data_IF_290422807319
#
_entry.id   IF_290422807319
#
_cell.length_a   1.000
_cell.length_b   1.000
_cell.length_c   1.000
_cell.angle_alpha   90.00
_cell.angle_beta   90.00
_cell.angle_gamma   90.00
#
_symmetry.space_group_name_H-M   'P 1'
#
loop_
_entity.id
_entity.type
_entity.pdbx_description
1 polymer ?
#
# COMPACT_ATOMS: atom_id res chain seq x y z
N UNK A 1 -14.36 -34.09 -17.80
CA UNK A 1 -14.70 -32.72 -18.44
C UNK A 1 -14.22 -31.88 -17.57
N UNK A 2 -12.97 -31.22 -18.66
CA UNK A 2 -12.47 -30.64 -18.18
C UNK A 2 -13.13 -28.62 -19.01
N UNK A 3 -13.32 -27.87 -18.26
CA UNK A 3 -13.98 -26.16 -18.85
C UNK A 3 -12.61 -25.80 -19.21
N UNK A 4 -11.47 -26.30 -20.19
CA UNK A 4 -10.87 -25.49 -20.85
C UNK A 4 -11.15 -24.70 -21.69
N UNK A 5 -12.02 -23.40 -21.69
CA UNK A 5 -12.47 -22.52 -22.70
C UNK A 5 -13.68 -21.53 -21.69
N UNK A 6 -13.40 -21.49 -20.88
CA UNK A 6 -14.63 -21.00 -19.84
C UNK A 6 -14.30 -19.27 -19.17
N UNK A 7 -13.28 -19.04 -19.64
CA UNK A 7 -12.21 -18.06 -19.41
C UNK A 7 -12.23 -16.95 -20.98
N UNK A 8 -12.83 -16.26 -20.21
CA UNK A 8 -12.54 -14.66 -21.60
C UNK A 8 -11.20 -14.69 -22.48
N UNK A 9 -9.98 -13.80 -21.46
CA UNK A 9 -9.09 -14.05 -21.43
C UNK A 9 -7.95 -14.63 -20.88
N UNK A 10 -7.20 -16.07 -21.75
CA UNK A 10 -6.42 -16.52 -21.15
C UNK A 10 -4.79 -16.50 -21.96
N UNK A 11 -3.75 -15.99 -21.38
CA UNK A 11 -2.57 -16.07 -21.66
C UNK A 11 -1.81 -17.00 -20.82
N UNK A 12 -1.72 -18.28 -21.69
CA UNK A 12 -0.36 -19.36 -21.07
C UNK A 12 0.66 -19.24 -21.60
N UNK A 13 1.70 -19.19 -20.66
CA UNK A 13 3.46 -18.80 -21.14
C UNK A 13 3.61 -17.80 -22.48
N UNK A 14 2.78 -16.84 -22.35
CA UNK A 14 2.67 -15.75 -22.64
C UNK A 14 3.03 -14.01 -22.40
N UNK A 15 4.60 -13.46 -22.73
CA UNK A 15 4.64 -12.60 -21.99
C UNK A 15 4.97 -11.93 -22.73
N UNK A 16 4.36 -10.43 -22.39
CA UNK A 16 5.03 -9.31 -22.88
C UNK A 16 3.58 -8.47 -23.85
N UNK A 17 2.34 -8.78 -23.75
CA UNK A 17 1.40 -8.26 -24.43
C UNK A 17 0.89 -7.42 -23.19
N UNK A 18 -0.08 -6.92 -24.44
CA UNK A 18 -0.50 -5.16 -24.02
C UNK A 18 -2.37 -5.48 -23.89
N UNK A 19 -2.99 -5.39 -22.90
CA UNK A 19 -4.49 -4.87 -23.28
C UNK A 19 -5.22 -3.92 -23.02
N UNK A 20 -6.29 -3.51 -23.55
CA UNK A 20 -6.47 -2.10 -23.06
C UNK A 20 -8.03 -2.09 -23.67
N UNK A 21 -9.12 -1.34 -22.15
CA UNK A 21 -10.13 -1.08 -22.91
C UNK A 21 -11.19 -2.25 -23.57
N UNK A 22 -10.66 -3.30 -22.78
CA UNK A 22 -11.85 -4.21 -22.76
C UNK A 22 -12.61 -4.61 -21.53
N UNK A 23 -14.34 -5.04 -22.45
CA UNK A 23 -15.09 -5.78 -21.48
C UNK A 23 -15.51 -6.73 -21.42
N UNK A 24 -14.90 -7.60 -20.22
CA UNK A 24 -14.75 -9.17 -19.99
C UNK A 24 -15.61 -9.25 -18.73
N UNK A 25 -16.89 -9.97 -19.66
CA UNK A 25 -18.09 -10.50 -18.41
C UNK A 25 -18.63 -11.40 -18.94
N UNK A 26 -19.72 -11.98 -17.80
CA UNK A 26 -20.64 -13.03 -17.60
C UNK A 26 -19.64 -14.54 -18.44
N UNK A 27 -18.64 -14.73 -18.11
CA UNK A 27 -17.53 -15.92 -18.16
C UNK A 27 -18.10 -16.67 -16.73
N UNK A 28 -18.15 -18.03 -17.53
CA UNK A 28 -18.25 -19.38 -16.82
C UNK A 28 -17.02 -19.71 -15.79
N UNK A 29 -15.68 -19.24 -16.73
CA UNK A 29 -14.39 -19.09 -15.68
C UNK A 29 -14.22 -17.77 -15.39
N UNK A 30 -12.49 -17.85 -14.69
CA UNK A 30 -12.11 -16.31 -14.41
C UNK A 30 -12.63 -15.39 -15.81
N UNK A 31 -12.75 -13.88 -15.21
CA UNK A 31 -12.09 -13.23 -16.68
C UNK A 31 -11.07 -12.77 -17.56
N UNK A 32 -10.21 -12.75 -16.59
CA UNK A 32 -8.84 -12.82 -17.10
C UNK A 32 -7.78 -13.61 -16.52
N UNK A 33 -7.10 -14.55 -17.00
CA UNK A 33 -6.36 -15.51 -16.35
C UNK A 33 -4.95 -15.75 -17.09
N UNK A 34 -3.53 -15.30 -15.71
CA UNK A 34 -2.66 -15.47 -16.34
C UNK A 34 -1.95 -16.54 -15.75
N UNK A 35 -1.22 -17.51 -17.15
CA UNK A 35 -0.79 -18.69 -16.72
C UNK A 35 0.78 -18.72 -16.87
N UNK A 36 1.95 -18.88 -16.16
CA UNK A 36 3.30 -18.50 -16.13
C UNK A 36 3.58 -17.64 -17.25
N UNK A 37 2.52 -15.96 -16.98
CA UNK A 37 2.91 -15.08 -17.73
C UNK A 37 2.99 -14.05 -17.09
N UNK A 38 4.78 -13.24 -17.68
CA UNK A 38 5.07 -12.19 -17.46
C UNK A 38 4.87 -11.02 -17.84
N UNK A 39 5.51 -9.75 -17.04
CA UNK A 39 5.60 -8.29 -18.25
C UNK A 39 4.34 -7.83 -18.97
N UNK A 40 3.26 -8.11 -18.43
CA UNK A 40 2.14 -7.81 -19.76
C UNK A 40 1.08 -6.38 -18.96
N UNK A 41 0.51 -5.99 -19.91
CA UNK A 41 -0.02 -4.73 -19.29
C UNK A 41 -1.36 -4.55 -19.60
N UNK A 42 -2.42 -4.83 -18.38
CA UNK A 42 -3.91 -4.60 -18.69
C UNK A 42 -4.05 -3.11 -17.98
N UNK A 43 -5.19 -2.40 -18.36
CA UNK A 43 -5.78 -0.94 -18.51
C UNK A 43 -7.11 -0.87 -18.78
N UNK A 44 -7.38 0.14 -17.94
CA UNK A 44 -8.43 0.52 -18.50
C UNK A 44 -9.83 0.10 -18.78
N UNK A 45 -10.30 -1.72 -17.99
CA UNK A 45 -11.00 -2.59 -18.66
C UNK A 45 -11.94 -2.44 -17.67
N UNK A 46 -13.16 -3.27 -18.07
CA UNK A 46 -14.18 -4.00 -17.25
C UNK A 46 -13.86 -5.18 -16.83
N UNK A 47 -13.92 -5.85 -16.06
CA UNK A 47 -14.08 -7.27 -15.57
C UNK A 47 -15.34 -7.58 -14.31
N UNK A 48 -16.46 -8.12 -14.86
CA UNK A 48 -17.65 -8.24 -14.13
C UNK A 48 -18.18 -9.34 -14.39
N UNK A 49 -19.36 -9.92 -13.11
CA UNK A 49 -20.22 -10.85 -13.78
C UNK A 49 -19.40 -12.21 -14.03
N UNK A 50 -18.30 -12.40 -13.81
CA UNK A 50 -17.70 -13.64 -14.07
C UNK A 50 -18.11 -14.86 -12.93
N UNK A 51 -18.10 -16.05 -13.58
CA UNK A 51 -18.65 -17.27 -12.58
C UNK A 51 -17.15 -17.82 -11.63
N UNK A 52 -16.05 -17.07 -12.19
CA UNK A 52 -15.09 -17.39 -11.56
C UNK A 52 -14.10 -16.61 -10.73
N UNK A 53 -12.97 -16.07 -10.83
CA UNK A 53 -11.76 -15.13 -10.39
C UNK A 53 -12.04 -13.62 -11.58
N UNK A 54 -11.97 -12.36 -10.95
CA UNK A 54 -12.09 -11.29 -11.74
C UNK A 54 -10.62 -11.96 -12.58
N UNK A 55 -9.44 -11.49 -11.85
CA UNK A 55 -8.46 -11.53 -12.75
C UNK A 55 -7.31 -12.17 -12.10
N UNK A 56 -7.01 -12.88 -12.31
CA UNK A 56 -6.28 -14.16 -11.85
C UNK A 56 -4.79 -14.67 -12.40
N UNK A 57 -3.94 -14.46 -11.68
CA UNK A 57 -2.20 -14.64 -12.09
C UNK A 57 -1.66 -15.79 -11.04
N UNK A 58 -1.22 -16.72 -12.16
CA UNK A 58 -1.23 -18.03 -11.50
C UNK A 58 0.40 -18.48 -11.89
N UNK A 59 0.84 -19.48 -11.33
CA UNK A 59 2.18 -20.61 -11.47
C UNK A 59 3.07 -19.63 -12.00
N UNK A 60 4.54 -18.74 -11.49
CA UNK A 60 4.55 -17.61 -11.78
C UNK A 60 4.76 -16.77 -12.78
N UNK A 61 3.39 -15.99 -12.42
CA UNK A 61 2.99 -15.16 -13.70
C UNK A 61 3.85 -13.55 -12.66
N UNK A 62 4.71 -13.33 -13.61
CA UNK A 62 5.61 -11.96 -12.84
C UNK A 62 5.56 -10.42 -13.35
N UNK A 63 6.10 -9.77 -12.83
CA UNK A 63 6.20 -8.90 -13.16
C UNK A 63 5.24 -7.70 -13.98
N UNK A 64 3.66 -8.22 -13.92
CA UNK A 64 2.66 -8.23 -14.57
C UNK A 64 1.74 -6.71 -13.91
N UNK A 65 1.71 -5.35 -14.93
CA UNK A 65 1.03 -4.57 -14.34
C UNK A 65 -1.06 -4.17 -14.89
N UNK A 66 -1.29 -4.29 -13.49
CA UNK A 66 -2.94 -4.09 -14.05
C UNK A 66 -3.13 -3.00 -13.59
N UNK A 67 -3.96 -2.23 -14.06
CA UNK A 67 -4.34 -0.43 -13.78
C UNK A 67 -5.30 0.00 -14.09
N UNK A 68 -6.15 0.31 -13.47
CA UNK A 68 -7.54 1.60 -14.13
C UNK A 68 -8.56 0.02 -14.41
N UNK A 69 -9.18 -0.70 -13.65
CA UNK A 69 -9.40 -1.83 -14.12
C UNK A 69 -10.83 -1.83 -12.58
N UNK A 70 -12.19 -1.90 -13.43
CA UNK A 70 -13.08 -1.73 -12.44
C UNK A 70 -13.71 -3.12 -12.32
N UNK A 71 -13.42 -4.35 -11.41
CA UNK A 71 -13.38 -5.38 -10.98
C UNK A 71 -14.92 -5.84 -9.71
N UNK A 72 -15.78 -6.20 -10.40
CA UNK A 72 -16.81 -6.29 -10.01
C UNK A 72 -17.93 -7.39 -9.83
N UNK A 73 -18.79 -7.69 -8.60
CA UNK A 73 -19.75 -8.84 -9.08
C UNK A 73 -19.00 -10.38 -9.36
N UNK A 74 -17.65 -10.55 -9.22
CA UNK A 74 -17.22 -11.85 -10.15
C UNK A 74 -17.80 -13.04 -8.80
N UNK A 75 -17.87 -13.89 -8.79
CA UNK A 75 -18.33 -15.06 -8.22
C UNK A 75 -17.39 -16.05 -6.68
N UNK A 76 -16.11 -15.71 -7.81
CA UNK A 76 -14.84 -15.82 -6.75
C UNK A 76 -14.21 -14.28 -6.60
N UNK A 77 -12.94 -14.37 -6.05
CA UNK A 77 -11.88 -13.26 -5.69
C UNK A 77 -12.21 -12.14 -6.77
N UNK A 78 -12.40 -10.85 -6.64
CA UNK A 78 -11.99 -9.90 -7.36
C UNK A 78 -10.44 -9.82 -7.85
N UNK A 79 -9.18 -10.01 -7.32
CA UNK A 79 -7.78 -10.00 -7.46
C UNK A 79 -7.38 -11.64 -6.92
N UNK A 80 -6.72 -12.46 -7.43
CA UNK A 80 -6.19 -13.71 -7.08
C UNK A 80 -4.67 -13.34 -7.53
N UNK A 81 -3.64 -13.51 -6.37
CA UNK A 81 -2.00 -14.56 -6.92
C UNK A 81 -2.15 -15.58 -6.29
N UNK A 82 -1.69 -16.46 -7.24
CA UNK A 82 -1.20 -18.25 -6.51
C UNK A 82 0.34 -18.56 -6.99
N UNK A 83 1.14 -19.27 -6.64
CA UNK A 83 1.80 -19.81 -6.98
C UNK A 83 2.93 -19.33 -7.01
N UNK A 84 3.93 -18.86 -6.58
CA UNK A 84 5.01 -17.99 -6.35
C UNK A 84 5.08 -17.01 -7.93
N UNK A 85 4.00 -15.80 -7.69
CA UNK A 85 3.46 -14.65 -8.89
C UNK A 85 3.57 -13.75 -7.70
N UNK A 86 4.95 -13.00 -8.36
CA UNK A 86 5.75 -12.24 -7.54
C UNK A 86 5.88 -10.60 -8.82
N UNK A 87 6.01 -9.61 -7.89
CA UNK A 87 6.36 -8.08 -8.07
C UNK A 87 5.19 -7.58 -8.96
N UNK A 88 4.06 -8.01 -8.81
CA UNK A 88 2.75 -7.63 -9.65
C UNK A 88 2.19 -6.72 -9.03
N UNK A 89 2.04 -5.57 -10.10
CA UNK A 89 1.47 -4.34 -9.49
C UNK A 89 0.10 -4.23 -9.77
N UNK A 90 -1.02 -3.21 -8.91
CA UNK A 90 -2.07 -2.59 -9.42
C UNK A 90 -2.59 -1.46 -8.95
N UNK A 91 -2.64 -0.35 -9.61
CA UNK A 91 -2.95 0.60 -9.50
C UNK A 91 -4.24 1.27 -10.31
N UNK A 92 -5.10 1.93 -9.41
CA UNK A 92 -6.65 3.09 -9.48
C UNK A 92 -7.44 1.89 -10.17
N UNK A 93 -7.24 0.84 -9.34
CA UNK A 93 -8.71 -0.18 -9.52
C UNK A 93 -9.60 0.22 -8.71
N UNK A 94 -11.11 -0.17 -9.14
CA UNK A 94 -12.04 -0.32 -8.47
C UNK A 94 -12.51 -1.82 -8.04
N UNK A 95 -12.30 -2.16 -7.31
CA UNK A 95 -12.57 -3.86 -6.86
C UNK A 95 -13.97 -3.62 -5.78
N UNK A 96 -15.17 -4.26 -6.27
CA UNK A 96 -16.41 -4.48 -5.88
C UNK A 96 -17.04 -5.66 -5.86
N UNK A 97 -17.82 -5.99 -4.65
CA UNK A 97 -18.69 -6.61 -4.47
C UNK A 97 -18.36 -8.13 -5.14
N UNK A 98 -17.10 -9.15 -4.44
CA UNK A 98 -16.40 -10.00 -4.81
C UNK A 98 -16.55 -11.11 -3.93
N UNK A 99 -15.96 -12.39 -4.03
CA UNK A 99 -15.68 -13.21 -2.63
C UNK A 99 -14.77 -12.63 -1.65
N UNK A 100 -13.61 -12.63 -2.04
CA UNK A 100 -12.64 -11.26 -1.41
C UNK A 100 -12.28 -10.69 -2.58
N UNK A 101 -12.30 -9.39 -1.72
CA UNK A 101 -11.65 -8.28 -2.76
C UNK A 101 -10.01 -8.54 -3.87
N UNK A 102 -9.34 -8.87 -2.65
CA UNK A 102 -7.94 -9.57 -2.66
C UNK A 102 -7.41 -10.94 -2.11
N UNK A 103 -6.91 -11.56 -2.89
CA UNK A 103 -6.48 -12.73 -2.35
C UNK A 103 -5.19 -13.13 -2.86
N UNK A 104 -3.82 -13.05 -1.82
CA UNK A 104 -2.78 -13.80 -2.33
C UNK A 104 -2.71 -15.09 -1.82
N UNK A 105 -1.98 -16.49 -2.03
CA UNK A 105 -1.20 -17.33 -1.61
C UNK A 105 -0.50 -18.16 -1.96
N UNK A 106 0.87 -19.18 -1.48
CA UNK A 106 1.73 -19.90 -1.79
C UNK A 106 2.99 -18.83 -2.27
N UNK A 107 3.16 -18.28 -1.56
CA UNK A 107 4.77 -16.98 -2.24
C UNK A 107 4.39 -16.08 -2.86
N UNK A 108 3.12 -16.04 -2.88
CA UNK A 108 3.17 -14.79 -4.08
C UNK A 108 2.88 -13.36 -3.29
N UNK A 109 3.33 -12.76 -4.16
CA UNK A 109 3.59 -10.93 -3.75
C UNK A 109 3.10 -9.75 -4.94
N UNK A 110 2.78 -8.77 -4.23
CA UNK A 110 2.01 -7.68 -5.07
C UNK A 110 2.45 -6.28 -4.38
N UNK A 111 1.83 -5.33 -5.29
CA UNK A 111 1.60 -4.19 -4.67
C UNK A 111 0.38 -3.31 -5.31
N UNK A 112 -0.45 -2.72 -4.48
CA UNK A 112 -1.47 -2.35 -4.69
C UNK A 112 -1.62 -0.96 -4.36
N UNK A 113 -1.75 0.12 -5.37
CA UNK A 113 -1.95 1.08 -4.81
C UNK A 113 -3.03 2.40 -5.39
N UNK A 114 -3.51 3.34 -5.01
CA UNK A 114 -4.78 4.43 -5.08
C UNK A 114 -6.03 3.60 -5.99
N UNK A 115 -6.54 2.41 -4.92
CA UNK A 115 -7.26 1.54 -5.49
C UNK A 115 -8.47 1.37 -4.26
N UNK A 116 -9.72 1.28 -4.61
CA UNK A 116 -10.85 0.65 -3.45
C UNK A 116 -11.18 -0.29 -3.57
N UNK A 117 -11.30 -1.17 -2.20
CA UNK A 117 -12.23 -2.57 -2.40
C UNK A 117 -13.16 -2.30 -1.37
N UNK A 118 -14.27 -3.09 -1.85
CA UNK A 118 -14.87 -2.57 -1.09
C UNK A 118 -16.30 -3.61 -1.17
N UNK A 119 -17.09 -4.13 -0.10
CA UNK A 119 -18.07 -5.29 0.07
C UNK A 119 -18.11 -6.33 -0.41
N UNK A 120 -16.62 -6.55 -0.23
CA UNK A 120 -16.26 -8.55 -0.43
C UNK A 120 -16.91 -9.10 0.39
N UNK A 121 -17.86 -9.96 0.23
CA UNK A 121 -18.60 -10.79 0.77
C UNK A 121 -17.99 -11.53 2.09
N UNK A 122 -16.69 -12.11 1.33
CA UNK A 122 -16.06 -12.82 3.28
C UNK A 122 -15.05 -12.28 3.59
N UNK A 123 -14.15 -11.40 2.72
CA UNK A 123 -13.04 -10.67 3.26
C UNK A 123 -12.41 -9.47 1.82
N UNK A 124 -12.42 -8.23 2.00
CA UNK A 124 -11.85 -6.84 1.33
C UNK A 124 -10.18 -8.18 1.12
N UNK A 125 -9.09 -8.61 1.76
CA UNK A 125 -8.32 -8.68 2.13
C UNK A 125 -7.87 -10.10 2.41
N UNK A 126 -7.35 -10.95 1.50
CA UNK A 126 -6.35 -12.24 2.29
C UNK A 126 -5.41 -12.29 1.97
N UNK A 127 -4.78 -12.79 2.60
CA UNK A 127 -2.74 -12.79 2.49
C UNK A 127 -2.74 -14.21 3.12
N UNK A 128 -2.51 -15.09 2.53
CA UNK A 128 -1.75 -16.60 3.35
C UNK A 128 -0.21 -17.05 2.75
N UNK A 129 0.21 -17.95 3.38
CA UNK A 129 1.12 -19.46 3.10
C UNK A 129 2.00 -18.73 1.96
N UNK A 130 2.78 -17.78 3.02
CA UNK A 130 4.26 -16.95 2.82
C UNK A 130 3.88 -15.50 1.73
N UNK A 131 2.75 -15.42 1.37
CA UNK A 131 2.38 -14.25 0.53
C UNK A 131 2.39 -12.57 1.45
N UNK A 132 2.93 -11.88 0.47
CA UNK A 132 3.12 -10.52 1.14
C UNK A 132 2.08 -9.51 0.41
N UNK A 133 1.32 -8.42 0.58
CA UNK A 133 1.00 -7.29 -0.01
C UNK A 133 1.43 -6.45 1.07
N UNK A 134 1.45 -5.22 -0.43
CA UNK A 134 1.89 -3.72 0.10
C UNK A 134 0.94 -2.84 -0.60
N UNK A 135 -0.42 -2.38 0.39
CA UNK A 135 -1.19 -1.84 -0.30
C UNK A 135 -0.66 0.04 0.14
N UNK A 136 -0.93 0.95 -0.25
CA UNK A 136 -0.48 2.10 -1.17
C UNK A 136 -1.58 3.35 -0.73
N UNK A 137 -2.00 4.57 -0.53
CA UNK A 137 -3.51 4.84 -0.36
C UNK A 137 -4.45 4.02 -1.28
N UNK A 138 -4.87 3.51 -0.06
CA UNK A 138 -6.15 2.04 -1.18
C UNK A 138 -7.06 2.47 -0.29
N UNK A 139 -8.30 2.37 -0.35
CA UNK A 139 -9.59 2.46 0.58
C UNK A 139 -9.80 0.55 0.59
N UNK A 140 -9.90 0.31 2.04
CA UNK A 140 -10.98 -0.54 2.23
C UNK A 140 -11.50 -1.50 3.89
N UNK A 141 -12.39 -2.10 3.86
CA UNK A 141 -12.54 -2.32 5.50
C UNK A 141 -11.28 -2.73 6.18
N UNK A 142 -11.04 -1.83 7.02
CA UNK A 142 -9.99 -2.31 8.15
C UNK A 142 -10.21 -4.17 8.87
N UNK A 143 -11.64 -3.86 9.46
CA UNK A 143 -11.96 -4.76 9.86
C UNK A 143 -12.19 -6.39 9.05
N UNK A 144 -11.90 -6.19 7.73
CA UNK A 144 -12.32 -7.16 6.46
C UNK A 144 -10.70 -7.62 6.45
N UNK A 145 -9.63 -8.09 7.03
CA UNK A 145 -8.56 -8.32 6.78
C UNK A 145 -8.09 -9.70 7.43
N UNK A 146 -7.88 -11.11 6.70
CA UNK A 146 -6.94 -11.77 7.65
C UNK A 146 -5.73 -12.34 6.60
N UNK A 147 -5.11 -12.60 7.48
CA UNK A 147 -3.23 -12.93 7.47
C UNK A 147 -2.74 -13.72 7.81
N UNK A 148 -2.06 -14.72 7.79
CA UNK A 148 -1.59 -15.94 8.24
C UNK A 148 -0.80 -16.79 7.23
N UNK A 149 -0.24 -18.16 7.65
CA UNK A 149 0.54 -19.00 7.54
C UNK A 149 2.19 -18.10 6.86
N UNK A 150 2.49 -17.78 7.68
CA UNK A 150 3.36 -16.57 8.06
C UNK A 150 3.49 -15.39 6.59
N UNK A 151 2.36 -14.78 6.45
CA UNK A 151 2.32 -13.44 5.60
C UNK A 151 2.02 -12.49 6.05
N UNK A 152 2.45 -11.17 5.61
CA UNK A 152 1.92 -9.93 5.48
C UNK A 152 1.77 -9.34 4.45
N UNK A 153 1.06 -8.54 5.38
CA UNK A 153 0.24 -6.94 4.77
C UNK A 153 1.03 -5.44 5.50
N UNK A 154 1.61 -5.43 4.96
CA UNK A 154 1.74 -3.43 5.05
C UNK A 154 0.74 -2.66 4.19
N UNK A 155 -0.24 -1.72 5.07
CA UNK A 155 -0.60 -1.15 4.61
C UNK A 155 0.22 0.55 4.86
N UNK A 156 0.38 1.29 3.73
CA UNK A 156 1.10 3.06 3.94
C UNK A 156 -0.17 3.58 3.34
N UNK A 157 0.26 5.19 3.22
CA UNK A 157 -0.36 6.13 2.93
C UNK A 157 0.64 6.91 2.49
N UNK A 158 0.66 8.41 1.58
CA UNK A 158 1.51 8.85 0.72
C UNK A 158 1.02 10.36 1.78
N UNK A 159 2.39 10.35 2.25
CA UNK A 159 2.41 12.09 2.66
C UNK A 159 3.14 12.82 1.88
N UNK A 160 2.65 14.58 2.20
CA UNK A 160 3.09 15.08 1.51
C UNK A 160 3.56 16.21 2.68
N UNK A 161 4.59 16.57 2.89
CA UNK A 161 5.27 17.68 4.15
C UNK A 161 5.36 19.51 3.12
N UNK A 162 4.38 20.29 3.77
CA UNK A 162 4.53 21.73 3.23
C UNK A 162 5.08 22.42 4.59
N UNK A 163 6.84 23.36 4.34
CA UNK A 163 7.52 23.70 5.17
C UNK A 163 7.89 24.98 4.96
N UNK A 164 7.07 25.82 6.17
CA UNK A 164 6.96 27.25 5.91
C UNK A 164 7.75 28.00 7.42
N UNK A 165 8.17 29.25 7.17
CA UNK A 165 9.08 29.83 8.14
C UNK A 165 8.08 30.26 9.02
N UNK A 166 8.54 31.08 9.68
CA UNK A 166 7.64 32.30 10.86
C UNK A 166 6.60 33.31 10.19
N UNK A 167 7.14 33.44 8.93
CA UNK A 167 6.37 34.49 8.46
C UNK A 167 5.03 33.98 7.04
N UNK A 168 5.35 32.44 7.17
CA UNK A 168 4.52 31.33 6.22
C UNK A 168 5.14 31.56 4.85
N UNK A 169 6.02 32.10 5.03
CA UNK A 169 6.95 31.96 3.48
C UNK A 169 7.15 30.30 2.87
N UNK A 170 7.11 29.55 1.76
CA UNK A 170 8.07 28.80 1.40
C UNK A 170 9.15 28.14 1.93
N UNK A 171 9.87 27.55 2.72
CA UNK A 171 11.49 27.02 2.73
C UNK A 171 11.72 26.02 1.76
N UNK A 172 12.42 26.73 0.87
CA UNK A 172 13.30 25.23 -0.54
C UNK A 172 14.24 24.88 0.35
N UNK A 173 14.88 23.56 -0.10
CA UNK A 173 15.18 22.85 0.19
C UNK A 173 15.75 22.36 1.70
N UNK A 174 14.14 22.66 2.59
CA UNK A 174 14.31 21.94 3.70
C UNK A 174 14.37 20.19 3.87
N UNK A 175 15.41 19.96 4.59
CA UNK A 175 15.35 18.09 4.79
C UNK A 175 14.26 17.77 5.54
N UNK A 176 13.20 17.00 4.89
CA UNK A 176 12.58 16.74 5.99
C UNK A 176 12.44 15.04 6.40
N UNK A 177 12.12 14.99 7.58
CA UNK A 177 12.38 13.46 8.02
C UNK A 177 11.12 12.93 8.50
N UNK A 178 10.75 12.05 8.29
CA UNK A 178 9.71 10.86 8.75
C UNK A 178 10.44 9.99 9.78
N UNK A 179 9.56 9.68 10.96
CA UNK A 179 9.64 8.61 12.02
C UNK A 179 8.72 8.37 12.08
N UNK A 180 8.79 6.66 12.30
CA UNK A 180 7.35 6.03 12.84
C UNK A 180 7.54 6.09 14.25
N UNK A 181 6.51 5.75 14.92
CA UNK A 181 5.93 5.34 15.76
C UNK A 181 7.28 4.85 17.05
N UNK A 182 8.37 4.22 16.75
CA UNK A 182 9.48 3.92 17.52
C UNK A 182 10.55 4.44 17.09
N UNK A 183 10.64 6.06 16.28
CA UNK A 183 11.82 6.46 16.25
C UNK A 183 12.77 6.39 15.28
N UNK A 184 12.23 4.96 14.72
CA UNK A 184 12.89 4.83 13.25
C UNK A 184 13.03 5.88 12.00
N UNK A 185 13.66 6.32 11.22
CA UNK A 185 13.45 6.99 9.86
C UNK A 185 12.90 6.19 8.80
N UNK A 186 11.87 6.34 8.49
CA UNK A 186 11.43 5.86 7.30
C UNK A 186 11.02 6.57 6.03
N UNK A 187 11.25 8.14 5.97
CA UNK A 187 11.18 8.48 4.97
C UNK A 187 11.92 9.88 5.00
N UNK A 188 12.50 10.55 3.70
CA UNK A 188 13.29 11.78 3.93
C UNK A 188 12.71 12.09 2.62
N UNK A 189 13.08 13.43 2.67
CA UNK A 189 12.98 14.50 0.92
C UNK A 189 13.04 15.78 1.48
N UNK A 190 13.84 16.39 0.64
CA UNK A 190 14.26 17.99 0.19
C UNK A 190 12.90 18.53 -0.63
N UNK A 191 12.24 19.89 0.34
CA UNK A 191 11.74 20.79 0.07
C UNK A 191 11.61 21.42 -1.42
N UNK A 192 10.61 21.33 -2.25
CA UNK A 192 11.20 22.44 -3.72
C UNK A 192 10.64 23.97 -3.49
N UNK A 193 11.05 24.70 -4.18
CA UNK A 193 10.87 25.88 -4.41
C UNK A 193 9.33 26.62 -3.58
N UNK A 194 8.28 26.20 -3.51
CA UNK A 194 6.92 25.82 -2.78
C UNK A 194 7.09 25.18 -1.77
N UNK A 195 8.27 24.84 -1.10
CA UNK A 195 8.55 24.37 0.48
C UNK A 195 7.62 23.24 0.44
N UNK A 196 7.36 22.31 -0.54
CA UNK A 196 6.91 21.10 -0.37
C UNK A 196 7.90 19.97 -1.14
N UNK A 197 7.43 18.74 0.10
CA UNK A 197 7.76 17.33 -0.42
C UNK A 197 6.31 16.31 -0.62
N UNK A 198 6.86 15.77 -1.75
CA UNK A 198 5.29 14.66 -2.05
C UNK A 198 5.89 13.66 -2.00
N UNK A 199 4.51 12.65 -1.86
CA UNK A 199 4.89 11.52 -2.11
C UNK A 199 5.94 9.96 -1.53
N UNK A 200 6.02 10.85 -0.21
CA UNK A 200 6.61 9.92 0.74
C UNK A 200 5.79 8.82 1.31
N UNK A 201 6.13 8.01 1.32
CA UNK A 201 5.27 6.72 1.37
C UNK A 201 5.80 6.28 3.12
N UNK A 202 4.77 6.34 4.09
CA UNK A 202 4.65 5.90 4.98
C UNK A 202 4.14 4.75 5.39
N UNK A 203 4.11 3.86 6.53
CA UNK A 203 3.60 2.90 7.32
C UNK A 203 2.59 3.09 8.10
N UNK A 204 0.86 3.28 7.96
CA UNK A 204 0.60 2.90 9.35
C UNK A 204 0.45 1.97 9.90
N UNK A 205 0.41 0.05 9.72
CA UNK A 205 0.58 -0.61 10.55
C UNK A 205 0.98 -1.57 9.71
N UNK A 206 1.85 -2.67 10.25
CA UNK A 206 2.54 -3.86 9.57
C UNK A 206 1.17 -5.17 10.17
N UNK A 207 0.94 -5.94 9.39
CA UNK A 207 0.31 -7.39 10.01
C UNK A 207 1.07 -8.59 9.62
N UNK A 208 1.82 -8.86 10.53
CA UNK A 208 2.35 -10.64 10.24
C UNK A 208 1.36 -11.75 11.10
N UNK A 209 0.71 -12.27 10.45
CA UNK A 209 -0.42 -13.25 10.85
C UNK A 209 -1.84 -12.46 11.67
N UNK A 210 -1.78 -12.97 12.49
CA UNK A 210 -2.40 -12.22 13.28
C UNK A 210 -2.51 -11.11 13.95
N UNK A 211 -0.93 -11.15 13.59
CA UNK A 211 -0.90 -9.86 14.96
C UNK A 211 -0.48 -8.57 13.99
N UNK A 212 -1.12 -7.59 14.36
CA UNK A 212 -1.24 -5.82 13.76
C UNK A 212 0.03 -5.09 14.92
N UNK A 213 0.51 -4.33 14.01
CA UNK A 213 1.74 -3.86 14.62
C UNK A 213 1.82 -2.35 14.51
N UNK A 214 1.40 -1.14 14.64
CA UNK A 214 1.02 0.11 14.36
C UNK A 214 2.24 0.64 14.07
N UNK A 215 2.95 1.83 12.89
CA UNK A 215 4.03 2.65 13.31
C UNK A 215 3.31 3.86 13.20
N UNK A 216 2.42 4.28 13.77
CA UNK A 216 1.59 5.82 13.97
C UNK A 216 1.87 6.11 15.69
N UNK A 217 1.65 7.54 15.90
CA UNK A 217 1.52 8.25 14.90
C UNK A 217 3.15 8.71 14.89
N UNK A 218 3.80 9.39 13.15
CA UNK A 218 4.58 9.46 13.03
C UNK A 218 5.20 10.99 13.68
N UNK A 219 6.63 11.04 13.79
CA UNK A 219 7.60 12.55 14.24
C UNK A 219 7.95 12.59 13.33
N UNK A 220 7.49 13.89 12.32
CA UNK A 220 7.91 14.77 10.96
C UNK A 220 8.66 15.97 11.41
N UNK A 221 9.63 16.23 10.77
CA UNK A 221 10.24 16.94 11.00
C UNK A 221 11.18 17.88 9.80
N UNK A 222 11.52 19.37 10.10
CA UNK A 222 12.15 19.36 8.88
C UNK A 222 13.01 20.47 9.36
N UNK A 223 14.70 20.48 8.44
CA UNK A 223 15.69 20.53 8.89
C UNK A 223 16.13 22.23 7.92
N UNK A 224 16.82 23.45 7.89
CA UNK A 224 17.09 24.12 7.07
C UNK A 224 18.59 25.33 7.71
N UNK A 225 19.51 24.34 7.46
CA UNK A 225 20.67 25.43 8.31
C UNK A 225 20.85 25.22 9.65
N UNK A 226 20.44 25.90 10.71
CA UNK A 226 20.30 26.02 11.58
C UNK A 226 18.70 26.17 12.23
N UNK A 227 17.97 26.24 11.40
CA UNK A 227 16.36 26.23 11.84
C UNK A 227 16.11 24.81 11.82
N UNK A 228 14.97 25.02 12.31
CA UNK A 228 14.20 23.78 12.56
C UNK A 228 12.64 23.99 12.87
N UNK A 229 11.78 22.78 12.15
CA UNK A 229 10.31 22.65 12.72
C UNK A 229 9.99 21.36 12.60
N UNK A 230 8.99 21.33 13.72
CA UNK A 230 8.43 20.10 13.32
C UNK A 230 6.64 19.94 13.29
N UNK A 231 5.56 18.81 12.37
CA UNK A 231 4.70 18.87 12.68
C UNK A 231 3.88 18.62 14.12
N UNK A 232 2.78 19.36 14.41
CA UNK A 232 2.27 19.72 15.46
C UNK A 232 0.48 19.64 15.83
N UNK A 233 -0.03 18.55 16.10
CA UNK A 233 0.61 17.08 16.71
C UNK A 233 1.14 16.18 15.61
N UNK A 234 1.95 15.88 15.93
CA UNK A 234 2.49 14.74 15.20
C UNK A 234 1.23 13.75 14.04
N UNK A 235 1.43 13.58 13.15
CA UNK A 235 0.37 13.10 11.71
C UNK A 235 -0.05 11.37 12.45
N UNK A 236 -0.87 11.43 12.29
CA UNK A 236 -1.40 9.94 12.45
C UNK A 236 -1.79 9.43 11.24
N UNK A 237 -0.97 8.89 10.56
CA UNK A 237 -1.24 8.15 9.04
C UNK A 237 -1.93 7.28 9.06
N UNK A 238 -2.89 7.68 8.77
CA UNK A 238 -4.54 6.84 8.72
C UNK A 238 -5.48 6.96 7.22
N UNK A 239 -4.66 7.69 6.27
CA UNK A 239 -4.98 8.30 5.18
C UNK A 239 -3.87 9.07 3.93
N UNK A 240 -3.81 9.32 2.96
CA UNK A 240 -2.54 10.25 2.37
C UNK A 240 -3.51 11.70 2.77
N UNK A 241 -2.77 12.22 3.18
CA UNK A 241 -2.32 13.76 3.41
C UNK A 241 -1.61 14.66 3.30
N UNK A 242 -1.26 15.45 3.32
CA UNK A 242 -0.69 17.01 3.26
C UNK A 242 -0.50 16.87 5.39
N UNK A 243 0.97 17.42 5.25
CA UNK A 243 1.53 17.83 7.02
C UNK A 243 2.04 18.98 7.02
N UNK A 244 1.77 20.28 7.46
CA UNK A 244 2.16 21.66 8.13
C UNK A 244 3.75 21.18 8.91
N UNK A 245 4.61 22.22 8.68
CA UNK A 245 5.92 22.04 9.09
C UNK A 245 6.07 24.14 9.59
N UNK A 246 6.16 24.01 10.69
CA UNK A 246 6.88 25.44 10.68
C UNK A 246 8.25 25.52 11.10
N UNK A 247 9.22 26.18 10.66
CA UNK A 247 10.36 26.48 10.89
C UNK A 247 10.78 27.89 11.88
N UNK A 248 10.68 27.40 12.84
CA UNK A 248 10.87 28.39 14.11
C UNK A 248 12.21 27.88 14.92
N UNK A 249 12.65 27.01 15.42
CA UNK A 249 13.68 26.68 16.14
C UNK A 249 14.92 26.95 15.79
N UNK A 250 16.06 27.40 16.43
CA UNK A 250 17.23 27.01 16.24
C UNK A 250 17.28 25.37 16.80
N UNK A 251 18.26 24.95 16.17
CA UNK A 251 18.17 23.31 16.09
C UNK A 251 18.49 22.85 16.99
N UNK A 252 17.89 21.72 17.90
CA UNK A 252 17.82 21.78 19.32
C UNK A 252 19.45 20.96 19.33
N UNK A 253 20.18 21.64 20.03
CA UNK A 253 21.91 20.91 20.72
C UNK A 253 21.01 19.53 21.23
N UNK A 254 21.80 19.08 19.89
CA UNK A 254 21.74 17.30 20.50
C UNK A 254 22.60 16.96 21.72
N UNK A 255 22.33 16.93 22.96
CA UNK A 255 22.57 16.79 24.16
C UNK A 255 21.56 16.23 24.14
N UNK A 256 21.66 14.68 24.26
CA UNK A 256 20.40 13.74 25.47
C UNK A 256 20.11 14.70 26.50
N UNK A 257 18.69 14.39 26.44
CA UNK A 257 18.01 14.72 28.22
C UNK A 257 17.82 12.51 28.48
N UNK A 258 18.95 12.57 29.11
CA UNK A 258 19.05 11.86 29.75
C UNK A 258 18.22 11.92 30.98
N UNK A 259 16.81 11.17 30.99
CA UNK A 259 16.13 11.12 32.19
C UNK A 259 16.93 10.90 33.00
N UNK A 260 17.37 11.89 33.80
CA UNK A 260 18.14 11.05 35.48
C UNK A 260 16.93 10.52 36.37
N UNK A 261 16.76 9.30 36.55
CA UNK A 261 16.18 8.62 37.56
C UNK A 261 16.07 9.83 38.82
N UNK A 262 15.11 9.86 39.49
CA UNK A 262 15.34 10.45 40.83
C UNK A 262 15.94 9.65 41.60
N UNK A 263 16.19 10.07 42.86
CA UNK A 263 17.10 9.69 43.86
C UNK A 263 16.59 8.37 44.63
N UNK A 264 17.15 6.98 44.19
CA UNK A 264 16.62 5.83 44.76
C UNK A 264 17.46 6.27 46.17
N UNK A 265 16.00 5.91 47.77
CA UNK A 265 16.91 6.13 48.76
C UNK A 265 17.58 5.52 49.21
N UNK A 266 18.61 5.98 49.92
CA UNK A 266 19.76 5.41 51.08
C UNK A 266 19.47 4.24 51.76
N UNK A 267 19.97 3.26 51.90
CA UNK A 267 19.67 2.14 52.80
C UNK A 267 19.85 2.49 54.59
N UNK A 268 18.84 1.75 55.30
CA UNK A 268 19.02 1.73 56.33
C UNK A 268 18.45 0.62 56.95
#
# INVERSE_FOLDING_TARGET
NGLWGSDAIYLSRSDNNEFQNLTVSNNLGPGIRLYGSSNNLLSGSVVENNSGYGVYLYDFSNDNTISNIYIANNSGNGIYLRYWSVNNTFSRNTILANEYGIYLTEDSKGVIYNSTISNSSQGDIFVQTNSELDLINTSFNKSSIDVSGNSVLRVKWFMHAEVKDIASLPVDAAEVIVRNASGEVTGTGLTDADGKVRWIEVTEFVQEDAKRTYHTPHNVTAIKDVSYGAAVPEPNMSMSREVMITQNMTKPNTDRIIIEEAPGRGWA
#
